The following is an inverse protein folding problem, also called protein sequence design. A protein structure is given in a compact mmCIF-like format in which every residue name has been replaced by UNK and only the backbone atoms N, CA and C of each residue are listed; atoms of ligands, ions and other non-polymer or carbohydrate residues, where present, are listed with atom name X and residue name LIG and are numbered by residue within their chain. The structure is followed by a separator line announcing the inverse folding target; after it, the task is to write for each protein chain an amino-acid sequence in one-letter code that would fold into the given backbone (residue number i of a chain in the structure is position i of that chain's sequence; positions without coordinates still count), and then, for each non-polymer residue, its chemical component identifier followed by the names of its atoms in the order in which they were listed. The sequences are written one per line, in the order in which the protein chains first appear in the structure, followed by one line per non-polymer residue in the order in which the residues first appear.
data_IF_854888889786
#
_entry.id   IF_854888889786
#
_cell.length_a   1.000
_cell.length_b   1.000
_cell.length_c   1.000
_cell.angle_alpha   90.00
_cell.angle_beta   90.00
_cell.angle_gamma   90.00
#
_symmetry.space_group_name_H-M   'P 1'
#
loop_
_entity.id
_entity.type
_entity.pdbx_description
1 polymer ?
#
# COMPACT_ATOMS: atom_id res chain seq x y z
N UNK A 1 9.21 14.31 19.27
CA UNK A 1 9.45 13.43 17.79
C UNK A 1 8.24 13.60 17.36
N UNK A 2 8.33 13.44 15.78
CA UNK A 2 6.84 12.87 15.18
C UNK A 2 5.60 12.51 15.48
N UNK A 3 4.55 12.76 15.63
CA UNK A 3 3.72 11.73 15.80
C UNK A 3 2.70 11.40 14.72
N UNK A 4 2.67 9.97 14.94
CA UNK A 4 1.93 9.38 13.74
C UNK A 4 0.35 9.96 13.97
N UNK A 5 -0.61 10.13 12.80
CA UNK A 5 -1.36 10.48 12.31
C UNK A 5 -2.04 10.18 10.81
N UNK A 6 -2.72 9.22 11.29
CA UNK A 6 -3.82 8.35 9.90
C UNK A 6 -5.11 8.08 10.02
N UNK A 7 -5.78 7.43 9.44
CA UNK A 7 -7.30 6.79 9.61
C UNK A 7 -6.79 5.92 9.76
N UNK A 8 -5.78 5.23 8.96
CA UNK A 8 -5.98 3.87 8.90
C UNK A 8 -6.07 2.87 10.76
N UNK A 9 -5.64 1.75 11.23
CA UNK A 9 -5.63 1.18 12.42
C UNK A 9 -4.16 0.78 12.04
N UNK A 10 -3.94 0.75 13.18
CA UNK A 10 -2.16 0.42 13.27
C UNK A 10 -2.53 -1.21 14.18
N UNK A 11 -1.67 -2.15 13.13
CA UNK A 11 -2.04 -3.72 13.43
C UNK A 11 -0.67 -4.01 13.85
N UNK A 12 0.75 -3.17 13.31
CA UNK A 12 2.31 -3.20 13.85
C UNK A 12 2.99 -2.34 13.76
N UNK A 13 3.77 -2.26 14.76
CA UNK A 13 4.46 -1.11 15.15
C UNK A 13 5.64 -1.43 14.50
N UNK A 14 6.27 -2.93 14.82
CA UNK A 14 7.64 -3.01 14.88
C UNK A 14 8.03 -3.67 13.29
N UNK A 15 8.86 -2.46 12.80
CA UNK A 15 9.26 -2.29 11.10
C UNK A 15 10.08 -3.36 10.84
N UNK A 16 11.25 -3.84 11.96
CA UNK A 16 12.18 -4.49 11.84
C UNK A 16 12.13 -6.06 11.48
N UNK A 17 12.30 -6.48 10.17
CA UNK A 17 11.66 -8.03 9.44
C UNK A 17 12.36 -9.10 10.53
N UNK A 18 13.47 -8.85 10.90
CA UNK A 18 14.06 -10.18 11.90
C UNK A 18 13.26 -10.29 13.33
N UNK A 19 12.69 -9.41 13.91
CA UNK A 19 11.62 -9.41 15.34
C UNK A 19 10.22 -9.71 14.60
N UNK A 20 9.74 -10.42 13.44
CA UNK A 20 8.16 -10.45 13.10
C UNK A 20 8.45 -11.12 11.83
N UNK A 21 8.94 -12.09 11.97
CA UNK A 21 8.80 -13.16 10.64
C UNK A 21 8.15 -12.36 9.54
N UNK A 22 9.06 -11.27 8.83
CA UNK A 22 9.06 -10.41 7.99
C UNK A 22 7.72 -9.57 7.85
N UNK A 23 6.67 -9.42 8.84
CA UNK A 23 5.61 -8.89 8.95
C UNK A 23 5.66 -7.31 8.67
N UNK A 24 6.96 -6.78 8.99
CA UNK A 24 7.26 -5.68 9.49
C UNK A 24 5.70 -4.68 10.12
N UNK A 25 6.14 -3.00 10.23
CA UNK A 25 4.86 -2.71 10.70
C UNK A 25 3.74 -2.28 9.62
N UNK A 26 2.76 -2.54 10.04
CA UNK A 26 1.52 -2.42 8.98
C UNK A 26 0.74 -1.61 9.94
N UNK A 27 -0.19 -1.07 8.03
CA UNK A 27 -1.45 -0.37 9.07
C UNK A 27 -2.36 -0.54 8.51
N UNK A 28 -3.26 -1.09 8.82
CA UNK A 28 -4.60 -1.44 8.05
C UNK A 28 -5.74 -0.74 7.27
N UNK A 29 -6.33 -0.56 6.76
CA UNK A 29 -7.43 0.37 6.29
C UNK A 29 -8.81 -0.60 5.73
N UNK A 30 -9.67 -0.07 5.53
CA UNK A 30 -11.46 -1.04 5.50
C UNK A 30 -10.98 -1.42 4.40
N UNK A 31 -11.96 -3.02 4.30
CA UNK A 31 -11.67 -3.53 3.09
C UNK A 31 -12.35 -2.88 1.27
N UNK A 32 -12.62 -2.07 1.50
CA UNK A 32 -13.14 -1.35 0.58
C UNK A 32 -11.94 -0.76 -0.58
N UNK A 33 -10.75 -0.61 0.48
CA UNK A 33 -9.53 0.09 0.04
C UNK A 33 -8.77 -0.95 -1.26
N UNK A 34 -8.97 -2.22 -1.19
CA UNK A 34 -8.53 -3.49 -2.10
C UNK A 34 -9.02 -3.70 -3.07
N UNK A 35 -8.59 -4.61 -4.33
CA UNK A 35 -9.35 -5.66 -4.87
C UNK A 35 -10.86 -5.39 -5.56
N UNK A 36 -11.89 -6.81 -5.81
CA UNK A 36 -13.03 -6.25 -6.19
C UNK A 36 -13.88 -5.00 -5.86
N UNK A 37 -13.44 -4.39 -4.19
CA UNK A 37 -13.97 -3.43 -4.00
C UNK A 37 -13.72 -1.90 -4.42
N UNK A 38 -12.58 -2.15 -4.65
CA UNK A 38 -11.79 -0.94 -5.19
C UNK A 38 -11.85 -0.39 -6.60
N UNK A 39 -12.06 -2.18 -7.45
CA UNK A 39 -12.37 -2.56 -8.83
C UNK A 39 -13.65 -1.16 -9.56
N UNK A 40 -14.20 -1.73 -8.35
CA UNK A 40 -16.40 -1.46 -8.33
C UNK A 40 -16.59 0.24 -8.27
N UNK A 41 -15.34 0.63 -7.35
CA UNK A 41 -15.32 2.44 -7.64
C UNK A 41 -14.48 2.82 -8.35
N UNK A 42 -13.89 1.97 -9.59
CA UNK A 42 -12.75 3.03 -10.53
C UNK A 42 -11.53 3.00 -10.08
N UNK A 43 -11.52 2.42 -9.35
CA UNK A 43 -9.93 2.53 -8.77
C UNK A 43 -9.63 3.66 -8.11
N UNK A 44 -8.16 4.17 -7.88
CA UNK A 44 -8.05 5.19 -7.11
C UNK A 44 -6.77 6.09 -7.33
N UNK A 45 -6.15 6.90 -6.67
CA UNK A 45 -4.79 7.89 -6.64
C UNK A 45 -4.04 7.60 -5.65
N UNK A 46 -2.73 6.85 -5.65
CA UNK A 46 -2.30 6.79 -4.51
C UNK A 46 -1.15 8.03 -4.45
N UNK A 47 -1.17 7.81 -3.06
CA UNK A 47 0.40 9.38 -3.05
C UNK A 47 1.23 8.45 -1.94
N UNK A 48 2.39 8.24 -2.01
CA UNK A 48 3.71 8.26 -1.25
C UNK A 48 4.14 9.60 -0.94
N UNK A 49 4.58 10.13 0.23
CA UNK A 49 5.30 10.92 0.48
C UNK A 49 6.73 10.69 1.55
N UNK A 50 7.28 10.26 1.00
CA UNK A 50 9.11 9.82 2.05
C UNK A 50 10.01 11.21 2.19
N UNK A 51 9.69 11.52 3.78
CA UNK A 51 10.53 12.77 4.14
C UNK A 51 11.26 11.96 5.15
N UNK A 52 12.40 12.70 5.56
CA UNK A 52 13.24 12.45 6.69
C UNK A 52 11.95 12.02 7.81
N UNK A 53 11.29 12.77 7.76
CA UNK A 53 10.51 12.99 8.98
C UNK A 53 9.74 11.74 9.23
N UNK A 54 9.26 11.08 7.84
CA UNK A 54 8.51 10.01 7.96
C UNK A 54 8.20 9.29 6.71
N UNK A 55 7.23 8.09 6.20
CA UNK A 55 7.03 7.94 5.70
C UNK A 55 5.20 8.08 5.60
N UNK A 56 4.57 8.60 4.66
CA UNK A 56 3.21 9.08 4.67
C UNK A 56 2.45 8.06 3.25
N UNK A 57 1.60 7.57 3.23
CA UNK A 57 0.69 7.48 2.30
C UNK A 57 -0.71 8.30 2.43
N UNK A 58 -1.67 8.32 1.10
CA UNK A 58 -2.84 8.29 1.26
C UNK A 58 -3.93 7.74 0.00
N UNK A 59 -4.63 7.18 0.19
CA UNK A 59 -5.28 6.71 -1.10
C UNK A 59 -6.65 7.68 -1.31
N UNK A 60 -6.51 7.93 -2.32
CA UNK A 60 -8.08 9.04 -2.84
C UNK A 60 -8.63 8.60 -3.76
N UNK A 61 -10.20 8.52 -3.26
CA UNK A 61 -10.92 8.01 -4.07
C UNK A 61 -11.11 8.83 -5.39
N UNK A 62 -11.93 8.19 -6.38
CA UNK A 62 -11.70 9.27 -8.12
C UNK A 62 -12.50 10.27 -7.79
N UNK A 63 -13.52 10.59 -6.78
CA UNK A 63 -14.65 11.89 -6.94
C UNK A 63 -13.33 12.80 -5.41
N UNK A 64 -12.44 12.01 -5.09
CA UNK A 64 -11.91 12.93 -4.30
C UNK A 64 -10.14 13.39 -4.18
N UNK A 65 -10.17 13.05 -5.33
CA UNK A 65 -8.16 13.31 -6.11
C UNK A 65 -8.21 15.06 -5.44
N UNK A 66 -7.31 15.33 -4.77
CA UNK A 66 -6.52 16.39 -4.71
C UNK A 66 -6.79 17.21 -6.15
N UNK A 67 -6.77 18.70 -6.33
CA UNK A 67 -6.55 19.27 -7.55
C UNK A 67 -5.49 19.87 -7.95
N UNK A 68 -4.34 19.77 -7.12
CA UNK A 68 -3.06 20.14 -7.26
C UNK A 68 -1.95 19.11 -7.87
N UNK A 69 -3.31 17.60 -7.27
CA UNK A 69 -2.30 16.23 -8.09
C UNK A 69 -2.69 16.62 -9.55
N UNK A 70 -3.83 16.80 -9.65
CA UNK A 70 -4.26 16.74 -11.05
C UNK A 70 -3.64 18.17 -11.70
N UNK A 71 -3.39 18.82 -10.93
CA UNK A 71 -3.01 20.11 -11.94
C UNK A 71 -1.29 19.57 -11.60
N UNK A 72 -0.48 18.45 -11.59
CA UNK A 72 1.08 18.20 -11.55
C UNK A 72 1.94 19.01 -10.73
N UNK A 73 0.88 19.77 -9.39
CA UNK A 73 1.95 20.10 -8.19
C UNK A 73 1.37 19.84 -6.80
N UNK A 74 1.77 18.78 -6.81
CA UNK A 74 1.04 18.28 -5.65
C UNK A 74 1.67 18.95 -4.11
N UNK A 75 1.08 19.06 -3.24
CA UNK A 75 1.66 19.29 -1.77
C UNK A 75 0.83 18.63 -0.88
N UNK A 76 1.28 17.70 -0.43
CA UNK A 76 0.96 16.75 0.46
C UNK A 76 0.05 17.64 2.09
N UNK A 77 0.69 19.22 2.20
CA UNK A 77 0.19 20.01 3.21
C UNK A 77 -1.35 20.19 3.09
N UNK A 78 -1.94 19.37 2.23
CA UNK A 78 -3.42 20.62 1.74
C UNK A 78 -4.17 18.90 1.87
N UNK A 79 -3.42 17.82 1.86
CA UNK A 79 -4.68 16.34 1.72
C UNK A 79 -4.83 15.87 3.01
N UNK A 80 -4.84 16.58 3.74
CA UNK A 80 -5.33 15.87 5.00
C UNK A 80 -4.36 14.92 6.06
N UNK A 81 -5.35 14.48 6.86
CA UNK A 81 -4.68 13.28 7.40
C UNK A 81 -4.26 12.18 6.33
N UNK A 82 -3.01 11.36 6.55
CA UNK A 82 -3.10 10.26 5.93
C UNK A 82 -3.63 8.80 5.92
N UNK A 83 -3.76 8.08 5.15
CA UNK A 83 -4.39 6.64 4.86
C UNK A 83 -3.36 5.61 6.45
N UNK A 84 -2.19 5.82 6.07
CA UNK A 84 -0.97 5.55 6.91
C UNK A 84 0.02 6.18 7.12
N UNK A 85 0.95 6.50 8.18
CA UNK A 85 1.59 7.60 8.61
C UNK A 85 2.61 6.72 9.41
N UNK A 86 3.79 6.56 8.90
CA UNK A 86 4.99 5.77 9.57
C UNK A 86 5.98 7.05 9.71
N UNK A 87 6.18 7.51 11.44
CA UNK A 87 7.00 8.71 11.60
C UNK A 87 7.90 8.21 12.00
N UNK A 88 9.35 9.25 12.12
CA UNK A 88 10.64 9.01 12.36
C UNK A 88 10.83 8.96 14.16
N UNK A 89 10.24 8.76 15.08
CA UNK A 89 9.76 8.52 16.54
C UNK A 89 10.81 7.91 16.84
N UNK A 90 10.68 6.92 16.54
CA UNK A 90 11.54 5.47 16.84
C UNK A 90 12.42 4.52 15.90
N UNK A 91 12.70 4.98 14.81
CA UNK A 91 12.74 4.52 13.44
C UNK A 91 13.55 5.89 12.82
N UNK A 92 14.64 5.67 12.21
CA UNK A 92 15.60 6.69 11.65
C UNK A 92 15.23 6.52 10.57
N UNK A 93 14.48 6.71 9.27
CA UNK A 93 14.14 6.41 8.39
C UNK A 93 14.99 6.98 7.35
N UNK A 94 16.08 7.66 6.92
CA UNK A 94 17.11 7.97 6.54
C UNK A 94 18.20 6.97 6.56
N UNK A 95 18.18 6.48 8.16
CA UNK A 95 19.26 5.55 7.62
C UNK A 95 18.41 3.91 7.42
N UNK A 96 17.36 3.99 7.18
CA UNK A 96 17.20 2.19 6.48
C UNK A 96 16.35 2.53 5.43
N UNK A 97 16.15 3.78 4.90
CA UNK A 97 15.44 3.80 3.16
C UNK A 97 16.39 4.57 2.90
N UNK A 98 16.71 4.25 1.28
CA UNK A 98 17.69 4.97 0.51
C UNK A 98 17.62 4.38 -1.46
N UNK A 99 17.68 5.52 -2.05
CA UNK A 99 17.89 4.65 -3.33
C UNK A 99 16.44 3.44 -3.74
N UNK A 100 15.50 3.89 -3.09
CA UNK A 100 14.43 2.58 -3.48
C UNK A 100 13.38 2.74 -5.16
N UNK A 101 13.34 1.38 -6.16
CA UNK A 101 13.02 1.06 -6.97
C UNK A 101 11.65 1.46 -7.17
N UNK A 102 10.41 1.39 -7.79
CA UNK A 102 8.94 1.39 -7.68
C UNK A 102 9.26 -0.05 -8.56
N UNK A 103 8.26 -0.97 -7.47
CA UNK A 103 8.00 -2.36 -8.13
C UNK A 103 6.36 -2.54 -7.90
N UNK A 104 6.14 -2.97 -9.33
CA UNK A 104 4.95 -3.56 -9.39
C UNK A 104 4.73 -4.91 -9.97
N UNK A 105 4.30 -5.65 -9.34
CA UNK A 105 4.15 -7.19 -10.02
C UNK A 105 2.64 -7.55 -9.46
N UNK A 106 2.15 -8.89 -9.69
CA UNK A 106 1.63 -9.88 -9.50
C UNK A 106 2.21 -11.25 -9.42
N UNK A 107 2.43 -11.58 -7.87
CA UNK A 107 2.94 -13.01 -7.83
C UNK A 107 1.55 -14.01 -7.13
N UNK A 108 1.84 -15.45 -7.33
CA UNK A 108 0.74 -16.15 -7.37
C UNK A 108 1.28 -16.96 -6.04
N UNK A 109 0.53 -17.68 -4.93
CA UNK A 109 1.22 -18.09 -4.23
C UNK A 109 1.95 -17.53 -2.90
N UNK A 110 2.85 -18.64 -3.13
CA UNK A 110 4.14 -18.02 -2.01
C UNK A 110 3.91 -18.29 -0.31
N UNK A 111 4.65 -17.74 0.44
CA UNK A 111 4.90 -18.22 2.34
C UNK A 111 3.29 -17.05 2.55
N UNK A 112 3.44 -15.87 2.02
CA UNK A 112 2.19 -14.67 2.73
C UNK A 112 1.22 -15.51 2.08
N UNK A 113 0.95 -16.06 1.04
CA UNK A 113 -0.66 -16.31 0.86
C UNK A 113 -0.77 -17.89 1.66
N UNK A 114 0.33 -19.01 1.69
CA UNK A 114 0.03 -19.94 2.67
C UNK A 114 -0.36 -19.87 3.28
N UNK A 115 0.38 -18.51 3.91
CA UNK A 115 0.60 -18.18 5.48
C UNK A 115 -0.79 -18.38 6.08
N UNK A 116 -1.86 -17.67 4.95
CA UNK A 116 -3.38 -16.91 5.38
C UNK A 116 -4.38 -17.91 4.48
N UNK A 117 -4.06 -18.96 3.92
CA UNK A 117 -5.00 -19.54 2.63
C UNK A 117 -6.09 -20.27 3.29
N UNK A 118 -6.08 -20.76 4.23
CA UNK A 118 -6.87 -21.56 4.83
C UNK A 118 -8.29 -20.81 5.39
N UNK A 119 -7.92 -19.46 5.76
CA UNK A 119 -8.40 -18.27 6.29
C UNK A 119 -9.13 -17.83 5.22
N UNK A 120 -8.92 -17.53 3.64
CA UNK A 120 -9.20 -16.90 2.50
C UNK A 120 -10.46 -17.52 1.93
N UNK A 121 -11.04 -18.37 2.04
CA UNK A 121 -12.02 -19.08 1.75
C UNK A 121 -11.91 -19.54 0.35
N UNK A 122 -10.41 -19.51 -0.20
CA UNK A 122 -10.51 -20.50 -1.79
C UNK A 122 -10.29 -21.80 -1.21
N UNK A 123 -11.42 -22.55 -2.52
CA UNK A 123 -11.07 -23.92 -2.96
C UNK A 123 -9.74 -24.40 -3.08
N UNK A 124 -9.24 -25.94 -2.62
CA UNK A 124 -8.11 -26.78 -2.47
C UNK A 124 -6.77 -26.08 -1.86
N UNK A 125 -5.85 -26.15 -2.69
CA UNK A 125 -4.38 -25.80 -2.34
C UNK A 125 -4.50 -24.76 -3.46
N UNK A 126 -3.40 -23.42 -2.93
CA UNK A 126 -3.09 -22.47 -3.72
C UNK A 126 -2.72 -22.73 -5.10
N UNK A 127 -1.68 -23.86 -4.98
CA UNK A 127 -0.63 -24.30 -6.35
C UNK A 127 -1.93 -25.18 -7.19
N UNK A 128 -2.99 -25.82 -6.70
CA UNK A 128 -3.94 -26.23 -7.91
C UNK A 128 -5.16 -25.02 -8.02
N UNK A 129 -5.82 -24.24 -7.64
CA UNK A 129 -6.57 -23.08 -8.26
C UNK A 129 -5.39 -22.30 -9.26
N UNK A 130 -4.17 -22.18 -9.22
CA UNK A 130 -3.66 -21.25 -10.17
C UNK A 130 -3.13 -22.18 -11.19
N UNK A 131 -2.96 -23.58 -11.01
CA UNK A 131 -2.51 -24.35 -12.07
C UNK A 131 -3.91 -24.50 -13.43
N UNK A 132 -5.06 -25.30 -12.58
CA UNK A 132 -5.79 -25.73 -12.93
C UNK A 132 -7.41 -24.93 -13.30
N UNK A 133 -7.36 -23.65 -12.81
CA UNK A 133 -8.40 -22.44 -12.73
C UNK A 133 -7.73 -21.31 -13.34
N UNK A 134 -7.58 -21.05 -14.51
CA UNK A 134 -7.29 -19.85 -15.29
C UNK A 134 -7.88 -18.41 -15.59
N UNK A 135 -9.33 -19.23 -15.30
CA UNK A 135 -10.70 -17.93 -15.33
C UNK A 135 -10.92 -17.59 -14.18
N UNK A 136 -10.52 -17.67 -12.93
CA UNK A 136 -10.24 -17.37 -11.78
C UNK A 136 -9.60 -15.78 -12.15
N UNK A 137 -8.07 -16.00 -12.62
CA UNK A 137 -7.41 -14.68 -12.92
C UNK A 137 -7.60 -13.18 -13.97
N UNK A 138 -8.96 -13.42 -14.73
CA UNK A 138 -9.69 -12.54 -15.36
C UNK A 138 -9.32 -10.96 -15.13
N UNK A 139 -9.48 -10.76 -14.07
CA UNK A 139 -9.49 -9.63 -12.88
C UNK A 139 -7.77 -9.62 -12.01
N UNK A 140 -7.31 -10.29 -12.68
CA UNK A 140 -5.90 -9.79 -12.14
C UNK A 140 -4.95 -9.76 -13.00
N UNK A 141 -4.97 -8.29 -12.92
CA UNK A 141 -4.24 -7.15 -13.85
C UNK A 141 -4.48 -5.82 -13.54
N UNK A 142 -3.17 -5.46 -13.27
CA UNK A 142 -2.87 -3.49 -13.06
C UNK A 142 -3.07 -2.75 -14.43
N UNK A 143 -4.57 -1.75 -14.22
CA UNK A 143 -4.39 -1.03 -14.98
C UNK A 143 -4.11 0.77 -14.36
N UNK A 144 -3.14 1.16 -15.20
CA UNK A 144 -2.46 2.38 -14.82
C UNK A 144 -2.81 3.56 -15.36
N UNK A 145 -3.01 4.98 -14.88
CA UNK A 145 -3.61 6.45 -15.36
C UNK A 145 -1.97 6.77 -15.95
N UNK A 146 -1.10 6.92 -15.06
CA UNK A 146 -0.01 7.55 -14.75
C UNK A 146 1.23 6.99 -13.28
N UNK A 147 2.37 7.32 -13.63
CA UNK A 147 3.11 7.19 -12.48
C UNK A 147 3.64 8.31 -12.63
N UNK A 148 3.83 9.08 -11.74
CA UNK A 148 4.80 10.75 -11.46
C UNK A 148 5.46 10.57 -10.13
N UNK A 149 6.44 11.42 -10.43
CA UNK A 149 7.55 10.70 -9.34
C UNK A 149 7.82 12.86 -9.02
N UNK A 150 7.70 13.05 -7.60
CA UNK A 150 7.93 14.69 -7.53
C UNK A 150 9.01 14.61 -6.54
N UNK A 151 10.33 15.84 -7.10
CA UNK A 151 10.99 15.90 -5.26
C UNK A 151 10.94 17.33 -4.84
N UNK A 152 11.13 17.08 -3.59
CA UNK A 152 10.64 19.12 -3.55
C UNK A 152 12.10 19.52 -3.53
N UNK A 153 12.31 20.93 -3.79
CA UNK A 153 13.16 21.56 -4.11
C UNK A 153 13.70 22.27 -3.23
#
# INVERSE_FOLDING_TARGET
GVKRKQTGETDRENCDHGANNNAGCAVKESPSSFGAKLNDAGGTVMAVEWRSAGIRMWQFARSAVPSDITGKKPNPSTWGTAAADFPSTDCDIGSHFKNNSIIVNIDLCGDLVYGSWDKSGCPGTCKEVVANQPDSFKTAFWEFGSFEVYQST
#
